data_IF_989538142131
#
_entry.id   IF_989538142131
#
_cell.length_a   1.000
_cell.length_b   1.000
_cell.length_c   1.000
_cell.angle_alpha   90.00
_cell.angle_beta   90.00
_cell.angle_gamma   90.00
#
_symmetry.space_group_name_H-M   'P 1'
#
loop_
_entity.id
_entity.type
_entity.pdbx_description
1 polymer ?
#
# COMPACT_ATOMS: atom_id res chain seq x y z
N UNK A 1 -29.44 -0.66 17.16
CA UNK A 1 -29.06 -2.16 16.70
C UNK A 1 -29.13 -3.15 17.47
N UNK A 2 -29.58 -4.33 17.30
CA UNK A 2 -29.61 -5.72 17.92
C UNK A 2 -30.80 -5.51 18.83
N UNK A 3 -31.69 -4.80 18.57
CA UNK A 3 -32.31 -4.35 20.08
C UNK A 3 -33.08 -5.88 20.22
N UNK A 4 -33.31 -7.16 19.51
CA UNK A 4 -34.58 -7.84 19.29
C UNK A 4 -33.51 -8.87 19.77
N UNK A 5 -32.34 -8.81 18.79
CA UNK A 5 -31.24 -9.99 20.16
C UNK A 5 -30.79 -9.65 21.40
N UNK A 6 -30.59 -8.37 21.91
CA UNK A 6 -30.40 -7.89 23.01
C UNK A 6 -32.07 -8.25 23.92
N UNK A 7 -32.81 -7.96 23.96
CA UNK A 7 -33.65 -8.51 24.50
C UNK A 7 -34.06 -10.08 24.35
N UNK A 8 -34.11 -10.76 23.40
CA UNK A 8 -34.21 -12.58 23.45
C UNK A 8 -32.62 -13.02 24.43
N UNK A 9 -31.17 -12.47 24.23
CA UNK A 9 -30.15 -12.84 25.32
C UNK A 9 -30.59 -12.02 27.21
N UNK A 10 -31.04 -10.92 26.93
CA UNK A 10 -31.00 -10.66 28.45
C UNK A 10 -32.65 -11.34 28.81
N UNK A 11 -33.57 -11.42 28.66
CA UNK A 11 -34.84 -11.24 28.89
C UNK A 11 -34.96 -12.79 28.51
N UNK A 12 -35.06 -13.14 27.79
CA UNK A 12 -35.45 -14.80 27.61
C UNK A 12 -34.02 -15.92 28.24
N UNK A 13 -32.92 -15.86 27.41
CA UNK A 13 -32.01 -16.48 28.03
C UNK A 13 -31.38 -16.08 29.32
N UNK A 14 -31.39 -14.98 29.86
CA UNK A 14 -31.26 -14.82 31.60
C UNK A 14 -29.24 -14.29 31.51
N UNK A 15 -29.12 -14.05 30.27
CA UNK A 15 -27.79 -13.87 30.05
C UNK A 15 -27.17 -12.30 30.44
N UNK A 16 -25.87 -11.63 31.35
CA UNK A 16 -25.41 -11.34 31.59
C UNK A 16 -25.03 -10.08 30.33
N UNK A 17 -25.61 -9.29 29.86
CA UNK A 17 -24.94 -8.56 29.32
C UNK A 17 -24.49 -6.72 29.58
N UNK A 18 -23.68 -6.66 29.22
CA UNK A 18 -22.92 -5.12 29.60
C UNK A 18 -22.91 -3.94 27.89
N UNK A 19 -23.36 -3.41 27.91
CA UNK A 19 -23.74 -2.15 26.95
C UNK A 19 -22.58 -1.48 27.65
N UNK A 20 -21.79 -0.87 26.18
CA UNK A 20 -21.04 0.22 26.37
C UNK A 20 -21.10 1.57 25.04
N UNK A 21 -21.04 2.60 25.86
CA UNK A 21 -21.01 3.82 24.95
C UNK A 21 -20.00 4.72 24.98
N UNK A 22 -19.18 5.33 24.22
CA UNK A 22 -18.07 6.60 24.00
C UNK A 22 -18.53 7.61 24.62
N UNK A 23 -18.07 7.67 25.22
CA UNK A 23 -18.15 9.03 26.34
C UNK A 23 -16.76 10.64 25.50
N UNK A 24 -17.00 11.46 25.06
CA UNK A 24 -16.15 12.30 24.96
C UNK A 24 -17.05 13.61 24.70
N UNK A 25 -15.97 14.89 24.03
CA UNK A 25 -16.09 15.88 23.39
C UNK A 25 -16.93 15.00 22.23
N UNK A 26 -18.01 16.07 21.25
CA UNK A 26 -18.37 15.73 20.07
C UNK A 26 -17.34 16.46 19.37
N UNK A 27 -16.08 16.51 19.04
CA UNK A 27 -14.78 16.72 18.18
C UNK A 27 -13.80 15.53 18.32
N UNK A 28 -14.34 14.51 19.38
CA UNK A 28 -13.70 13.40 19.39
C UNK A 28 -14.22 12.29 19.05
N UNK A 29 -15.80 12.30 18.99
CA UNK A 29 -16.26 11.15 18.76
C UNK A 29 -17.06 11.79 17.24
N UNK A 30 -16.94 12.48 16.73
CA UNK A 30 -17.44 12.90 15.29
C UNK A 30 -17.45 11.53 14.65
N UNK A 31 -15.92 11.33 14.02
CA UNK A 31 -15.45 10.26 13.47
C UNK A 31 -15.84 8.95 13.54
N UNK A 32 -15.89 8.63 14.85
CA UNK A 32 -16.56 7.41 15.36
C UNK A 32 -18.26 7.06 15.51
N UNK A 33 -19.31 8.04 15.79
CA UNK A 33 -20.38 8.32 15.37
C UNK A 33 -20.82 8.30 14.04
N UNK A 34 -20.12 9.09 12.77
CA UNK A 34 -20.12 9.34 11.62
C UNK A 34 -20.32 7.78 11.21
N UNK A 35 -18.97 7.05 11.63
CA UNK A 35 -18.98 5.59 10.99
C UNK A 35 -20.04 4.67 11.01
N UNK A 36 -20.21 4.82 12.31
CA UNK A 36 -21.42 3.73 13.19
C UNK A 36 -22.75 4.24 12.08
N UNK A 37 -22.96 5.60 11.68
CA UNK A 37 -24.45 5.75 11.38
C UNK A 37 -23.99 5.48 9.92
N UNK A 38 -22.76 5.54 8.94
CA UNK A 38 -22.99 4.63 7.90
C UNK A 38 -23.02 3.25 7.43
N UNK A 39 -22.01 2.83 8.65
CA UNK A 39 -22.59 1.33 8.43
C UNK A 39 -23.97 0.53 8.53
N UNK A 40 -25.14 1.56 9.36
CA UNK A 40 -25.83 1.44 10.15
C UNK A 40 -27.31 1.76 9.17
N UNK A 41 -26.80 2.99 8.19
CA UNK A 41 -27.93 3.51 7.75
C UNK A 41 -27.95 3.00 6.35
N UNK A 42 -27.12 3.01 6.25
CA UNK A 42 -27.20 2.10 4.67
C UNK A 42 -28.82 1.95 4.15
N UNK A 43 -29.53 2.33 2.92
CA UNK A 43 -30.95 1.68 2.74
C UNK A 43 -30.59 0.54 2.30
N UNK A 44 -29.43 0.09 1.51
CA UNK A 44 -29.57 -1.32 1.33
C UNK A 44 -28.94 -2.44 2.60
N UNK A 45 -29.08 -2.31 3.49
CA UNK A 45 -28.77 -3.36 4.48
C UNK A 45 -30.09 -3.76 4.86
N UNK A 46 -29.61 -5.22 5.07
CA UNK A 46 -30.26 -6.53 4.77
C UNK A 46 -31.23 -6.35 6.17
N UNK A 47 -30.67 -5.73 7.55
CA UNK A 47 -31.42 -5.11 8.42
C UNK A 47 -32.81 -3.98 8.16
N UNK A 48 -32.66 -3.17 6.91
CA UNK A 48 -33.18 -1.90 6.61
C UNK A 48 -34.43 -2.78 5.97
N UNK A 49 -33.86 -3.78 4.96
CA UNK A 49 -34.56 -4.24 4.18
C UNK A 49 -36.05 -5.54 4.62
N UNK A 50 -35.81 -6.22 5.45
CA UNK A 50 -36.52 -7.11 6.74
C UNK A 50 -37.40 -6.19 7.42
N UNK A 51 -37.32 -5.00 7.81
CA UNK A 51 -38.21 -4.46 8.69
C UNK A 51 -39.19 -3.77 7.39
N UNK A 52 -39.16 -3.58 6.34
CA UNK A 52 -39.60 -2.47 4.95
C UNK A 52 -40.78 -4.10 4.59
N UNK A 53 -42.08 -3.90 4.94
CA UNK A 53 -43.18 -4.64 4.39
C UNK A 53 -43.50 -4.42 3.19
N UNK A 54 -43.24 -3.30 2.41
CA UNK A 54 -43.29 -3.57 1.67
C UNK A 54 -42.86 -3.99 0.69
N UNK A 55 -41.69 -4.54 1.03
CA UNK A 55 -40.57 -5.78 0.01
C UNK A 55 -40.99 -7.04 0.19
N UNK A 56 -41.21 -7.89 -0.98
CA UNK A 56 -41.63 -9.13 -1.54
C UNK A 56 -40.27 -10.12 0.00
N UNK A 57 -40.55 -11.00 0.59
CA UNK A 57 -39.99 -11.73 1.29
C UNK A 57 -38.57 -12.70 0.06
N UNK A 58 -38.90 -13.01 -0.79
CA UNK A 58 -38.59 -13.40 -1.90
C UNK A 58 -37.21 -12.83 -2.14
N UNK A 59 -37.60 -11.70 -2.23
CA UNK A 59 -36.20 -10.34 -2.66
C UNK A 59 -35.04 -10.27 -1.64
N UNK A 60 -35.28 -10.79 -0.66
CA UNK A 60 -34.51 -10.61 0.84
C UNK A 60 -33.84 -12.13 0.33
N UNK A 61 -33.97 -12.90 0.15
CA UNK A 61 -33.43 -14.96 -0.25
C UNK A 61 -32.56 -15.07 -1.34
N UNK A 62 -32.08 -13.97 -2.30
CA UNK A 62 -31.65 -14.40 -3.47
C UNK A 62 -30.44 -15.27 -3.27
N UNK A 63 -30.66 -16.38 -3.73
CA UNK A 63 -29.21 -17.43 -3.57
C UNK A 63 -27.55 -16.27 -3.78
N UNK A 64 -26.79 -15.89 -3.40
CA UNK A 64 -25.70 -15.17 -3.81
C UNK A 64 -24.77 -15.66 -4.53
N UNK A 65 -25.16 -16.81 -4.87
CA UNK A 65 -23.81 -17.51 -5.82
C UNK A 65 -24.74 -17.65 -7.46
N UNK A 66 -25.97 -17.78 -7.72
CA UNK A 66 -26.60 -17.23 -8.78
C UNK A 66 -26.78 -15.94 -9.22
N UNK A 67 -26.80 -15.08 -8.02
CA UNK A 67 -26.58 -13.64 -8.15
C UNK A 67 -25.56 -13.05 -8.81
N UNK A 68 -24.40 -13.90 -8.57
CA UNK A 68 -22.84 -13.29 -8.62
C UNK A 68 -22.93 -14.04 -9.52
N UNK A 69 -23.27 -15.25 -10.58
CA UNK A 69 -22.94 -16.14 -11.64
C UNK A 69 -23.86 -15.03 -12.86
N UNK A 70 -24.89 -14.71 -12.54
CA UNK A 70 -25.43 -13.55 -13.43
C UNK A 70 -25.14 -12.21 -13.70
N UNK A 71 -23.92 -12.09 -13.02
CA UNK A 71 -23.67 -10.45 -13.33
C UNK A 71 -22.62 -10.42 -14.36
N UNK A 72 -22.23 -9.57 -14.92
CA UNK A 72 -21.63 -9.19 -16.46
C UNK A 72 -20.46 -9.37 -16.06
N UNK A 73 -19.76 -8.31 -14.64
CA UNK A 73 -18.76 -8.20 -14.07
C UNK A 73 -19.13 -8.57 -13.03
N UNK A 74 -18.03 -9.17 -12.27
CA UNK A 74 -17.78 -9.86 -10.75
C UNK A 74 -17.22 -9.18 -9.69
N UNK A 75 -17.47 -7.17 -9.88
CA UNK A 75 -17.38 -6.79 -8.79
C UNK A 75 -17.95 -5.48 -9.03
N UNK A 76 -17.87 -4.57 -8.55
CA UNK A 76 -18.42 -3.42 -8.49
C UNK A 76 -17.78 -2.37 -9.25
N UNK A 77 -18.58 -1.97 -10.53
CA UNK A 77 -18.23 -1.17 -11.95
C UNK A 77 -18.23 0.25 -11.05
N UNK A 78 -19.10 0.74 -9.96
CA UNK A 78 -18.65 2.01 -9.07
C UNK A 78 -17.83 2.66 -8.66
N UNK A 79 -17.12 1.43 -8.35
CA UNK A 79 -16.19 1.74 -7.55
C UNK A 79 -14.86 1.68 -8.56
N UNK A 80 -14.06 2.54 -8.99
CA UNK A 80 -13.12 2.81 -9.62
C UNK A 80 -11.67 1.94 -9.06
N UNK A 81 -10.34 1.07 -9.80
CA UNK A 81 -9.74 0.54 -9.43
C UNK A 81 -8.63 1.94 -8.76
N UNK A 82 -8.39 1.10 -8.30
CA UNK A 82 -6.46 1.45 -7.32
C UNK A 82 -5.92 2.52 -8.50
N UNK A 83 -5.69 2.25 -9.89
CA UNK A 83 -4.67 2.43 -11.03
C UNK A 83 -5.62 3.70 -11.82
N UNK A 84 -6.89 3.76 -11.41
CA UNK A 84 -7.91 4.34 -11.97
C UNK A 84 -8.07 5.93 -11.24
N UNK A 85 -7.96 5.85 -9.89
CA UNK A 85 -8.39 6.61 -9.13
C UNK A 85 -8.42 8.20 -9.34
N UNK A 86 -7.03 8.49 -9.82
CA UNK A 86 -7.35 10.03 -10.22
C UNK A 86 -7.50 9.86 -11.44
N UNK A 87 -8.28 9.49 -12.30
CA UNK A 87 -8.26 9.49 -13.89
C UNK A 87 -7.11 9.88 -14.68
N UNK A 88 -7.36 11.17 -15.22
CA UNK A 88 -6.24 11.46 -16.44
C UNK A 88 -5.06 12.14 -16.05
N UNK A 89 -5.60 12.18 -14.48
CA UNK A 89 -4.39 12.84 -13.86
C UNK A 89 -2.74 12.46 -13.47
N UNK A 90 -3.23 11.22 -13.30
CA UNK A 90 -1.62 10.34 -12.99
C UNK A 90 -2.60 9.25 -12.42
N UNK A 91 -1.66 8.44 -13.01
CA UNK A 91 -1.74 6.86 -12.59
C UNK A 91 -1.24 6.53 -11.43
N UNK A 92 -1.97 5.81 -10.54
CA UNK A 92 -0.82 5.08 -9.19
C UNK A 92 -0.08 4.00 -9.11
N UNK A 93 0.37 3.92 -8.57
CA UNK A 93 1.34 2.98 -8.41
C UNK A 93 0.61 1.30 -8.13
N UNK A 94 1.80 0.25 -9.11
CA UNK A 94 0.76 -0.99 -9.36
C UNK A 94 1.02 -1.30 -7.94
N UNK A 95 -0.20 -1.96 -6.91
CA UNK A 95 -0.32 -2.46 -5.93
C UNK A 95 -0.06 -3.45 -6.02
N UNK A 96 0.03 -4.81 -5.04
CA UNK A 96 0.54 -6.35 -5.02
C UNK A 96 -0.64 -7.03 -3.98
N UNK A 97 -1.50 -7.83 -4.92
CA UNK A 97 -2.55 -8.69 -3.51
C UNK A 97 -1.06 -10.16 -3.32
N UNK A 98 -0.70 -10.19 -2.30
CA UNK A 98 -0.02 -10.94 -1.37
C UNK A 98 -0.52 -12.19 -1.16
N UNK A 99 -2.35 -12.01 -1.34
CA UNK A 99 -2.96 -13.26 -1.20
C UNK A 99 -3.22 -14.05 -2.27
N UNK A 100 -2.86 -13.55 -3.36
CA UNK A 100 -2.90 -14.45 -4.84
C UNK A 100 -2.10 -15.28 -5.17
N UNK A 101 -2.11 -16.33 -4.93
CA UNK A 101 -1.30 -17.18 -5.47
C UNK A 101 -0.36 -17.04 -6.58
N UNK A 102 -0.93 -16.49 -7.77
CA UNK A 102 -0.28 -16.47 -9.10
C UNK A 102 0.46 -15.33 -8.75
N UNK A 103 0.56 -14.05 -8.21
CA UNK A 103 0.68 -13.24 -7.45
C UNK A 103 2.22 -13.32 -7.01
N UNK A 104 1.79 -13.94 -5.57
CA UNK A 104 3.04 -13.85 -4.71
C UNK A 104 4.39 -14.92 -5.09
N UNK A 105 3.79 -16.38 -6.05
CA UNK A 105 4.61 -17.00 -6.59
C UNK A 105 6.11 -16.57 -7.46
N UNK A 106 5.55 -16.31 -8.49
CA UNK A 106 6.73 -15.46 -9.11
C UNK A 106 7.28 -14.55 -8.38
N UNK A 107 7.01 -13.96 -7.79
CA UNK A 107 7.40 -12.67 -6.98
C UNK A 107 8.25 -13.02 -5.72
N UNK A 108 8.01 -14.41 -5.15
CA UNK A 108 8.88 -14.89 -4.07
C UNK A 108 10.10 -15.26 -5.04
N UNK A 109 9.97 -15.89 -6.18
CA UNK A 109 10.74 -16.47 -7.14
C UNK A 109 11.66 -15.51 -7.68
N UNK A 110 11.54 -14.68 -7.63
CA UNK A 110 12.46 -13.25 -8.51
C UNK A 110 13.16 -12.86 -6.98
N UNK A 111 12.51 -12.20 -5.59
CA UNK A 111 12.87 -12.42 -4.47
C UNK A 111 14.19 -13.40 -4.31
N UNK A 112 14.07 -14.42 -4.59
CA UNK A 112 15.23 -15.65 -4.19
C UNK A 112 16.18 -15.81 -5.12
N UNK A 113 15.97 -15.52 -6.48
CA UNK A 113 16.76 -15.19 -7.40
C UNK A 113 17.92 -14.04 -7.08
N UNK A 114 17.43 -13.44 -6.89
CA UNK A 114 17.84 -11.93 -6.31
C UNK A 114 18.95 -12.03 -4.95
N UNK A 115 18.43 -12.45 -3.79
CA UNK A 115 19.04 -13.01 -2.43
C UNK A 115 20.21 -13.77 -2.85
N UNK A 116 20.23 -14.97 -3.98
CA UNK A 116 20.99 -15.50 -4.56
C UNK A 116 22.33 -15.07 -5.36
N UNK A 117 21.62 -13.70 -5.99
CA UNK A 117 22.87 -13.35 -7.12
C UNK A 117 23.67 -12.70 -6.39
N UNK A 118 22.94 -11.72 -5.62
CA UNK A 118 23.77 -10.23 -5.27
C UNK A 118 24.41 -10.49 -3.73
N UNK A 119 24.49 -11.18 -3.16
CA UNK A 119 25.54 -11.59 -2.15
C UNK A 119 26.91 -11.71 -2.58
N UNK A 120 27.66 -9.84 -2.03
CA UNK A 120 29.54 -10.23 -2.15
C UNK A 120 30.09 -10.48 -0.85
N UNK A 121 31.62 -11.10 -1.19
CA UNK A 121 32.26 -11.53 -0.33
C UNK A 121 32.80 -10.12 0.50
N UNK A 122 33.17 -10.37 1.56
CA UNK A 122 34.33 -9.61 2.32
C UNK A 122 35.52 -8.93 1.21
N UNK A 123 36.17 -9.81 0.77
CA UNK A 123 37.22 -9.45 -0.61
C UNK A 123 36.61 -8.44 -1.48
N UNK A 124 35.54 -8.34 -1.60
CA UNK A 124 35.08 -7.29 -3.11
C UNK A 124 34.37 -6.18 -2.66
N UNK A 125 34.88 -5.92 -0.77
CA UNK A 125 34.53 -4.76 -0.14
C UNK A 125 35.76 -3.69 -0.48
N UNK A 126 36.17 -2.73 -1.45
CA UNK A 126 37.16 -1.74 -1.74
C UNK A 126 37.72 -1.24 -0.36
N UNK A 127 39.03 -0.82 -0.17
CA UNK A 127 39.79 -0.51 1.06
C UNK A 127 39.25 0.80 1.12
N UNK A 128 39.12 1.21 2.42
CA UNK A 128 38.33 2.66 2.41
C UNK A 128 36.67 2.95 2.50
N UNK A 129 35.77 1.45 2.23
CA UNK A 129 34.53 1.40 1.49
C UNK A 129 34.12 1.04 3.09
N UNK A 130 32.87 0.84 3.67
CA UNK A 130 31.88 0.67 4.33
C UNK A 130 31.16 -0.74 3.74
N UNK A 131 31.20 -1.89 4.40
CA UNK A 131 30.50 -3.20 3.91
C UNK A 131 28.82 -2.85 4.32
N UNK A 132 28.16 -2.67 3.40
CA UNK A 132 26.44 -2.80 3.74
C UNK A 132 26.21 -3.95 3.98
N UNK A 133 25.30 -4.90 4.99
CA UNK A 133 25.25 -5.73 6.19
C UNK A 133 23.69 -5.99 6.17
N UNK A 134 23.54 -7.06 5.65
CA UNK A 134 22.21 -7.61 6.31
C UNK A 134 21.79 -7.37 7.78
N UNK A 135 20.92 -6.55 8.36
CA UNK A 135 20.25 -6.94 9.37
C UNK A 135 20.15 -7.83 10.64
N UNK A 136 19.91 -8.74 9.75
CA UNK A 136 19.21 -9.99 9.88
C UNK A 136 20.02 -11.28 10.05
N UNK A 137 20.69 -10.76 9.37
CA UNK A 137 22.65 -12.07 9.27
C UNK A 137 23.64 -11.17 8.69
N UNK A 138 24.30 -10.54 10.18
CA UNK A 138 25.56 -9.68 9.79
C UNK A 138 26.94 -10.53 9.02
N UNK A 139 26.87 -11.87 8.31
CA UNK A 139 27.59 -12.48 7.82
C UNK A 139 27.10 -12.30 6.47
N UNK A 140 26.23 -11.87 6.24
CA UNK A 140 25.25 -11.38 4.48
C UNK A 140 26.29 -9.97 4.36
N UNK A 141 26.92 -9.50 2.54
CA UNK A 141 27.17 -8.61 2.75
C UNK A 141 26.25 -7.80 1.15
N UNK A 142 25.84 -7.48 1.56
CA UNK A 142 24.89 -6.91 0.14
C UNK A 142 25.61 -5.92 -0.74
N UNK A 143 26.64 -5.30 -0.48
CA UNK A 143 27.11 -4.27 -1.15
C UNK A 143 28.05 -3.45 -0.28
N UNK A 144 28.51 -2.47 -0.92
CA UNK A 144 29.27 -1.52 0.01
C UNK A 144 29.14 0.01 -0.34
N UNK A 145 29.77 1.05 0.46
CA UNK A 145 29.35 2.64 0.54
C UNK A 145 30.40 3.25 0.87
N UNK A 146 31.26 4.18 0.13
CA UNK A 146 32.54 5.17 0.01
C UNK A 146 31.47 6.25 0.60
N UNK A 147 32.43 6.51 1.83
CA UNK A 147 31.81 7.97 2.43
C UNK A 147 32.89 8.83 1.58
N UNK A 148 32.17 10.05 1.19
CA UNK A 148 32.74 11.12 0.66
C UNK A 148 33.21 11.98 2.15
N UNK A 149 34.66 12.36 1.77
CA UNK A 149 35.50 13.40 2.30
C UNK A 149 34.42 14.52 2.52
N UNK A 150 35.26 15.58 3.45
CA UNK A 150 34.87 17.45 3.33
C UNK A 150 35.41 17.58 2.15
N UNK A 151 36.24 17.61 1.81
CA UNK A 151 37.17 18.05 0.21
C UNK A 151 36.40 17.65 -0.91
N UNK A 152 36.07 16.14 -0.95
CA UNK A 152 35.03 15.98 -2.09
C UNK A 152 33.34 16.32 -2.08
N UNK A 153 33.13 16.72 -0.83
CA UNK A 153 31.86 17.43 -0.71
C UNK A 153 32.08 18.91 -1.49
N UNK A 154 32.80 19.85 -1.09
CA UNK A 154 33.29 20.81 -1.80
C UNK A 154 32.90 20.84 -3.11
N UNK A 155 33.63 19.54 -3.87
CA UNK A 155 33.82 19.72 -5.16
C UNK A 155 32.25 19.33 -5.43
N UNK A 156 31.27 18.06 -5.02
CA UNK A 156 30.26 17.77 -5.15
C UNK A 156 29.04 19.50 -5.41
N UNK A 157 29.54 20.19 -4.30
CA UNK A 157 28.28 21.26 -4.17
C UNK A 157 28.78 22.43 -5.64
N UNK A 158 29.98 22.09 -5.81
CA UNK A 158 30.37 23.35 -6.58
C UNK A 158 30.01 22.72 -8.36
N UNK A 159 30.34 21.40 -8.36
CA UNK A 159 29.39 20.93 -9.78
C UNK A 159 27.95 20.79 -9.48
N UNK A 160 27.26 20.56 -8.60
CA UNK A 160 25.83 21.01 -8.40
C UNK A 160 25.11 22.50 -8.68
N UNK A 161 26.32 23.34 -8.30
CA UNK A 161 25.71 24.91 -8.40
C UNK A 161 25.87 25.44 -10.01
N UNK A 162 27.40 24.97 -10.86
CA UNK A 162 27.20 25.02 -11.65
C UNK A 162 26.14 24.39 -13.19
N UNK A 163 26.11 23.20 -12.54
CA UNK A 163 24.92 22.21 -13.47
C UNK A 163 23.41 23.18 -13.08
N UNK A 164 23.05 24.43 -11.52
CA UNK A 164 21.91 24.65 -11.98
C UNK A 164 21.74 25.81 -12.80
N UNK A 165 22.60 26.17 -13.45
CA UNK A 165 22.63 27.39 -14.22
C UNK A 165 21.57 26.77 -15.95
N UNK A 166 22.16 25.45 -16.11
CA UNK A 166 21.74 24.64 -17.51
C UNK A 166 20.12 24.09 -16.82
N UNK A 167 19.88 23.40 -15.47
CA UNK A 167 18.96 23.15 -14.89
C UNK A 167 17.84 23.94 -14.88
N UNK A 168 18.19 25.36 -14.19
CA UNK A 168 17.05 26.06 -13.87
C UNK A 168 16.27 26.41 -15.46
N UNK A 169 17.02 26.34 -16.65
CA UNK A 169 16.13 26.52 -17.89
C UNK A 169 15.97 25.54 -18.30
N UNK A 170 15.89 24.67 -17.74
CA UNK A 170 14.90 23.25 -18.37
C UNK A 170 13.71 23.64 -17.86
N UNK A 171 12.57 22.64 -19.07
CA UNK A 171 10.88 23.24 -19.16
C UNK A 171 10.58 22.52 -17.66
N UNK A 172 9.58 22.89 -17.12
CA UNK A 172 8.40 22.46 -16.01
C UNK A 172 8.32 20.90 -16.40
N UNK A 173 7.79 21.20 -17.97
CA UNK A 173 7.37 19.66 -18.75
C UNK A 173 8.65 18.61 -18.53
N UNK A 174 9.50 19.06 -19.45
CA UNK A 174 10.67 18.29 -19.39
C UNK A 174 11.29 17.43 -17.92
N UNK A 175 11.28 18.63 -16.81
CA UNK A 175 11.64 17.87 -15.75
C UNK A 175 10.62 17.17 -14.54
N UNK A 176 9.01 17.02 -15.17
CA UNK A 176 7.82 16.51 -14.81
C UNK A 176 8.07 15.23 -15.75
N UNK A 177 8.31 14.81 -16.98
CA UNK A 177 8.76 14.05 -17.82
C UNK A 177 9.84 13.36 -17.36
N UNK A 178 10.98 13.86 -16.61
CA UNK A 178 11.96 12.73 -16.40
C UNK A 178 11.63 12.32 -15.36
N UNK A 179 10.65 12.47 -14.07
CA UNK A 179 10.26 12.02 -12.64
C UNK A 179 9.22 10.79 -13.36
N UNK A 180 8.42 10.90 -14.06
CA UNK A 180 7.38 10.05 -14.87
C UNK A 180 8.38 9.06 -15.06
N UNK A 181 9.43 9.19 -16.22
CA UNK A 181 10.16 7.94 -16.74
C UNK A 181 10.71 7.54 -15.33
N UNK A 182 11.37 7.58 -13.93
CA UNK A 182 11.71 7.52 -12.87
C UNK A 182 10.82 6.63 -12.31
N UNK A 183 9.40 7.24 -12.09
CA UNK A 183 8.34 6.04 -11.38
C UNK A 183 8.31 4.87 -12.96
N UNK A 184 8.33 4.93 -14.02
CA UNK A 184 8.46 3.84 -14.97
C UNK A 184 9.48 2.82 -14.54
N UNK A 185 10.70 3.42 -14.77
CA UNK A 185 11.87 2.31 -13.82
C UNK A 185 11.47 2.00 -12.82
N UNK A 186 11.05 2.59 -11.42
CA UNK A 186 11.00 2.39 -10.18
C UNK A 186 10.23 0.85 -9.84
N UNK A 187 9.03 0.84 -10.96
CA UNK A 187 8.18 -0.10 -11.45
C UNK A 187 8.64 -1.18 -11.73
N UNK A 188 9.60 -1.19 -12.98
CA UNK A 188 10.05 -1.98 -13.83
C UNK A 188 11.55 -2.85 -12.79
N UNK A 189 11.71 -2.40 -11.56
CA UNK A 189 12.69 -2.86 -10.96
C UNK A 189 11.77 -2.98 -9.62
N UNK A 190 10.60 -3.45 -9.84
CA UNK A 190 9.98 -3.22 -8.27
C UNK A 190 10.69 -4.41 -7.36
N UNK A 191 10.72 -5.54 -7.55
CA UNK A 191 11.02 -6.95 -7.13
C UNK A 191 12.45 -6.72 -6.49
N UNK A 192 13.28 -6.33 -7.23
CA UNK A 192 14.69 -6.04 -7.23
C UNK A 192 15.12 -4.58 -6.06
N UNK A 193 13.78 -3.79 -5.64
CA UNK A 193 14.25 -2.57 -5.32
C UNK A 193 13.44 -3.27 -3.88
N UNK A 194 12.41 -3.87 -3.18
CA UNK A 194 12.05 -4.61 -2.64
C UNK A 194 12.72 -5.64 -1.83
N UNK A 195 13.58 -6.77 -2.76
CA UNK A 195 14.87 -7.41 -2.50
C UNK A 195 15.71 -6.28 -1.67
N UNK A 196 16.13 -5.67 -1.79
CA UNK A 196 17.40 -4.41 -1.43
C UNK A 196 16.41 -4.04 -0.10
N UNK A 197 15.00 -3.56 -0.09
CA UNK A 197 14.35 -3.03 1.47
C UNK A 197 14.75 -4.15 2.15
N UNK A 198 14.75 -5.16 2.00
CA UNK A 198 14.43 -6.51 3.00
C UNK A 198 15.76 -6.92 3.37
N UNK A 199 16.86 -6.97 2.61
CA UNK A 199 17.88 -7.30 3.00
C UNK A 199 18.93 -6.10 3.44
N UNK A 200 19.09 -4.53 3.16
CA UNK A 200 19.66 -3.92 3.42
C UNK A 200 18.96 -3.29 5.05
N UNK A 201 17.21 -2.87 4.67
CA UNK A 201 17.15 -2.65 5.81
C UNK A 201 16.48 -3.45 6.39
N UNK A 202 16.29 -4.36 6.57
CA UNK A 202 15.35 -5.61 7.12
C UNK A 202 13.97 -5.30 7.63
N UNK A 203 13.07 -4.61 6.51
CA UNK A 203 11.88 -4.14 5.78
C UNK A 203 11.14 -5.69 6.00
N UNK A 204 10.39 -5.95 6.26
CA UNK A 204 9.33 -7.14 5.84
C UNK A 204 8.92 -6.79 4.79
N UNK A 205 8.12 -7.83 4.12
CA UNK A 205 7.66 -7.92 2.56
C UNK A 205 7.04 -6.12 2.15
N UNK A 206 5.83 -6.46 2.93
CA UNK A 206 4.73 -5.30 2.79
C UNK A 206 5.39 -3.99 2.64
N UNK A 207 6.07 -3.90 3.46
CA UNK A 207 6.65 -2.40 3.23
C UNK A 207 7.87 -2.32 2.94
N UNK A 208 8.62 -3.29 2.39
CA UNK A 208 9.66 -2.98 0.95
C UNK A 208 8.76 -2.92 -0.20
N UNK A 209 7.48 -3.00 -0.40
CA UNK A 209 6.19 -3.09 -1.52
C UNK A 209 5.81 -1.83 -1.66
N UNK A 210 5.47 -1.07 -0.19
CA UNK A 210 5.14 0.25 0.26
C UNK A 210 6.19 1.30 -0.04
N UNK A 211 6.55 0.91 0.30
CA UNK A 211 8.33 2.03 -0.05
C UNK A 211 8.64 2.21 -1.80
N UNK A 212 8.48 1.00 -2.75
CA UNK A 212 8.81 1.49 -3.69
C UNK A 212 7.63 1.89 -4.37
N UNK A 213 6.21 1.61 -3.46
CA UNK A 213 4.66 2.60 -4.48
C UNK A 213 4.86 3.46 -3.70
N UNK A 214 5.30 4.53 -2.77
CA UNK A 214 5.33 5.54 -2.25
C UNK A 214 6.45 6.19 -3.29
N UNK A 215 7.66 5.81 -3.48
CA UNK A 215 8.68 6.43 -4.35
C UNK A 215 8.01 6.45 -5.53
N UNK A 216 7.55 5.62 -6.43
CA UNK A 216 6.95 5.72 -7.73
C UNK A 216 5.70 6.65 -7.60
N UNK A 217 4.78 6.96 -6.32
CA UNK A 217 3.49 7.50 -6.36
C UNK A 217 3.79 9.57 -6.49
N UNK A 218 5.01 9.27 -5.47
CA UNK A 218 6.14 10.92 -5.46
C UNK A 218 6.37 11.20 -6.71
N UNK A 219 7.18 10.53 -7.36
CA UNK A 219 7.59 10.97 -8.57
C UNK A 219 6.28 11.37 -10.42
N UNK A 220 5.21 10.53 -9.60
CA UNK A 220 3.83 10.85 -10.53
C UNK A 220 3.18 12.22 -9.85
N UNK A 221 3.48 12.61 -8.59
CA UNK A 221 2.92 13.84 -8.05
C UNK A 221 3.78 15.02 -8.44
N UNK A 222 4.94 14.86 -8.16
CA UNK A 222 5.23 16.18 -8.07
C UNK A 222 5.93 16.43 -9.54
#
# INVERSE_FOLDING_TARGET
MGESLFDQIVNEEKIQCRVYAPVGQHEDLLAYLVRRLLENGANSSFVNAIVDTTKPVESLLPDPVETLQGLRNKYNTQIKMPIDLYGDERANSKGMDLTDINVITPFKENLESWFNEHLIDQSQVPEGALAVKNPANHNEIIGHVKLQSGDEMKDILANAEAAFESWSQTSVKERANLLRRVADILERHHDELVAICIKEAGKITQDGIDEVREAVDFCRYY
#
